data_IF_583925678865
#
_entry.id   IF_583925678865
#
_cell.length_a   1.000
_cell.length_b   1.000
_cell.length_c   1.000
_cell.angle_alpha   90.00
_cell.angle_beta   90.00
_cell.angle_gamma   90.00
#
_symmetry.space_group_name_H-M   'P 1'
#
loop_
_entity.id
_entity.type
_entity.pdbx_description
1 polymer ?
#
# COMPACT_ATOMS: atom_id res chain seq x y z
N UNK A 1 1.14 11.38 -7.13
CA UNK A 1 0.71 10.01 -7.34
C UNK A 1 -0.68 9.33 -6.46
N UNK A 2 -0.74 9.76 -5.21
CA UNK A 2 -1.56 9.61 -4.63
C UNK A 2 -2.92 9.98 -4.33
N UNK A 3 -2.18 11.93 -4.37
CA UNK A 3 -2.93 13.07 -4.46
C UNK A 3 -3.66 13.52 -5.40
N UNK A 4 -3.21 12.72 -7.05
CA UNK A 4 -3.66 13.20 -8.07
C UNK A 4 -4.83 11.85 -8.65
N UNK A 5 -4.99 10.58 -7.65
CA UNK A 5 -5.68 9.54 -8.55
C UNK A 5 -6.92 10.20 -7.09
N UNK A 6 -6.36 11.03 -6.07
CA UNK A 6 -7.93 11.45 -5.03
C UNK A 6 -8.73 12.44 -6.05
N UNK A 7 -7.92 13.11 -6.70
CA UNK A 7 -8.47 14.49 -7.18
C UNK A 7 -8.96 13.46 -8.74
N UNK A 8 -8.78 12.92 -9.64
CA UNK A 8 -9.66 12.12 -10.34
C UNK A 8 -10.42 11.71 -9.84
N UNK A 9 -10.70 10.99 -8.83
CA UNK A 9 -11.67 9.74 -8.57
C UNK A 9 -12.75 10.77 -7.23
N UNK A 10 -12.90 11.72 -6.81
CA UNK A 10 -13.36 12.82 -6.64
C UNK A 10 -14.03 13.48 -7.35
N UNK A 11 -13.70 13.72 -8.60
CA UNK A 11 -14.59 14.41 -9.87
C UNK A 11 -15.44 13.24 -10.05
N UNK A 12 -15.66 12.26 -9.57
CA UNK A 12 -16.65 10.86 -9.90
C UNK A 12 -17.62 10.61 -8.19
N UNK A 13 -17.41 11.58 -7.47
CA UNK A 13 -18.01 11.25 -6.13
C UNK A 13 -17.23 9.94 -5.34
N UNK A 14 -16.15 9.74 -5.64
CA UNK A 14 -15.89 8.63 -5.07
C UNK A 14 -14.54 9.29 -4.15
N UNK A 15 -14.51 8.45 -3.00
CA UNK A 15 -13.23 8.52 -2.12
C UNK A 15 -11.97 7.66 -2.21
N UNK A 16 -10.78 7.14 -1.79
CA UNK A 16 -10.06 6.55 -1.92
C UNK A 16 -9.15 6.25 -0.71
N UNK A 17 -8.88 4.83 -0.31
CA UNK A 17 -8.34 4.47 1.42
C UNK A 17 -6.48 4.45 0.83
N UNK A 18 -6.04 4.40 2.34
CA UNK A 18 -4.81 4.47 2.62
C UNK A 18 -4.00 3.46 1.40
N UNK A 19 -2.96 3.50 1.21
CA UNK A 19 -2.11 2.58 0.24
C UNK A 19 -1.58 1.13 1.31
N UNK A 20 -1.97 0.07 1.01
CA UNK A 20 -1.82 -0.74 1.63
C UNK A 20 -0.80 -2.23 1.03
N UNK A 21 0.10 -2.88 1.81
CA UNK A 21 1.22 -3.32 1.01
C UNK A 21 1.09 -4.92 1.81
N UNK A 22 1.03 -5.78 1.21
CA UNK A 22 1.82 -6.93 1.98
C UNK A 22 2.72 -6.72 2.34
N UNK A 23 2.44 -7.39 3.87
CA UNK A 23 3.90 -6.98 4.88
C UNK A 23 3.41 -5.86 5.95
N UNK A 24 2.39 -4.94 5.44
CA UNK A 24 1.52 -3.91 6.49
C UNK A 24 0.75 -4.99 7.52
N UNK A 25 0.51 -4.17 8.92
CA UNK A 25 -0.60 -4.54 9.33
C UNK A 25 -1.83 -5.65 9.76
N UNK A 26 -0.42 -7.22 9.24
CA UNK A 26 -1.10 -8.48 9.65
C UNK A 26 -1.38 -9.19 8.37
N UNK A 27 -0.91 -7.79 7.22
CA UNK A 27 -1.35 -8.91 5.95
C UNK A 27 -0.38 -9.21 5.77
N UNK A 28 -0.01 -10.76 5.36
CA UNK A 28 1.14 -11.44 5.21
C UNK A 28 1.83 -10.83 3.59
N UNK A 29 3.44 -11.19 4.27
CA UNK A 29 3.73 -10.52 3.15
C UNK A 29 3.95 -12.01 1.90
N UNK A 30 3.72 -12.96 1.95
CA UNK A 30 4.21 -13.78 0.99
C UNK A 30 2.84 -13.74 0.19
N UNK A 31 1.64 -13.08 0.54
CA UNK A 31 0.55 -12.53 -0.29
C UNK A 31 0.99 -11.81 -1.91
N UNK A 32 2.25 -11.20 -1.25
CA UNK A 32 2.74 -10.31 -2.41
C UNK A 32 2.70 -11.33 -3.40
N UNK A 33 2.92 -12.53 -4.30
CA UNK A 33 3.00 -13.64 -5.15
C UNK A 33 1.51 -13.11 -5.46
N UNK A 34 0.22 -13.20 -4.80
CA UNK A 34 -0.77 -13.00 -4.78
C UNK A 34 -1.63 -11.62 -5.75
N UNK A 35 -0.83 -11.08 -4.82
CA UNK A 35 -1.00 -9.35 -6.07
C UNK A 35 -0.15 -9.43 -6.84
N UNK A 36 0.77 -9.82 -7.09
CA UNK A 36 1.51 -9.78 -8.45
C UNK A 36 0.99 -11.04 -9.88
N UNK A 37 0.29 -11.84 -9.32
CA UNK A 37 -0.28 -12.68 -10.26
C UNK A 37 -1.73 -11.95 -11.17
N UNK A 38 -2.05 -10.55 -10.50
CA UNK A 38 -3.05 -9.80 -11.03
C UNK A 38 -1.90 -8.57 -12.10
N UNK A 39 -1.29 -8.78 -12.42
CA UNK A 39 -0.01 -7.76 -12.83
C UNK A 39 0.09 -8.85 -14.10
N UNK A 40 0.19 -8.41 -15.65
CA UNK A 40 0.96 -8.84 -16.52
C UNK A 40 1.86 -9.65 -15.96
N UNK A 41 2.65 -10.62 -16.89
CA UNK A 41 4.15 -11.09 -16.40
C UNK A 41 5.47 -10.37 -16.82
N UNK A 42 6.43 -9.78 -15.91
CA UNK A 42 6.91 -9.10 -15.55
C UNK A 42 6.83 -7.66 -15.97
N UNK A 43 5.85 -6.97 -15.24
CA UNK A 43 5.31 -5.96 -14.99
C UNK A 43 6.55 -4.72 -14.55
N UNK A 44 6.82 -3.60 -15.40
CA UNK A 44 7.68 -3.20 -14.33
C UNK A 44 8.84 -3.44 -14.71
N UNK A 45 9.20 -4.58 -15.24
CA UNK A 45 10.67 -5.95 -14.88
C UNK A 45 11.01 -5.88 -13.14
N UNK A 46 9.95 -5.77 -12.81
CA UNK A 46 9.60 -6.40 -11.42
C UNK A 46 9.50 -7.77 -11.03
N UNK A 47 10.28 -9.08 -10.10
CA UNK A 47 10.11 -9.71 -9.87
C UNK A 47 10.04 -10.09 -8.61
N UNK A 48 9.48 -11.41 -8.03
CA UNK A 48 9.63 -11.88 -6.90
C UNK A 48 10.63 -12.54 -6.25
N UNK A 49 11.21 -12.90 -5.40
CA UNK A 49 12.22 -14.22 -4.99
C UNK A 49 10.86 -15.22 -4.26
N UNK A 50 11.55 -16.35 -4.24
CA UNK A 50 11.10 -17.21 -2.97
C UNK A 50 10.23 -16.84 -2.31
N UNK A 51 10.95 -15.79 -1.34
CA UNK A 51 10.72 -15.05 -0.06
C UNK A 51 9.81 -14.06 -0.16
N UNK A 52 9.08 -13.68 -1.38
CA UNK A 52 8.26 -12.58 -1.64
C UNK A 52 9.11 -11.32 -1.24
N UNK A 53 10.28 -11.23 -1.65
CA UNK A 53 11.05 -9.73 -1.64
C UNK A 53 11.40 -9.31 -3.55
N UNK A 54 11.18 -7.91 -3.52
CA UNK A 54 10.95 -7.73 -4.59
C UNK A 54 12.23 -7.26 -5.46
N UNK A 55 12.58 -8.16 -6.27
CA UNK A 55 14.52 -7.64 -7.44
C UNK A 55 13.41 -6.85 -8.15
N UNK A 56 13.92 -5.21 -8.60
CA UNK A 56 14.99 -4.75 -8.07
C UNK A 56 14.56 -4.48 -6.13
N UNK A 57 15.47 -4.42 -5.50
CA UNK A 57 15.09 -3.92 -4.04
C UNK A 57 14.61 -3.04 -3.68
N UNK A 58 15.13 -1.60 -4.29
CA UNK A 58 14.13 -0.40 -4.33
C UNK A 58 12.94 -0.17 -5.35
N UNK A 59 11.85 -1.13 -4.73
CA UNK A 59 10.67 -1.54 -5.47
C UNK A 59 9.19 -1.13 -4.36
N UNK A 60 8.45 -1.16 -4.86
CA UNK A 60 7.34 -0.84 -3.74
C UNK A 60 6.01 -1.52 -4.78
N UNK A 61 4.97 -2.51 -4.11
CA UNK A 61 3.67 -2.71 -4.15
C UNK A 61 2.72 -2.13 -3.31
N UNK A 62 1.20 -2.01 -4.01
CA UNK A 62 0.18 -2.17 -2.92
C UNK A 62 -0.94 -1.60 -3.63
N UNK A 63 -2.44 -1.78 -2.88
CA UNK A 63 -3.40 -1.55 -3.53
C UNK A 63 -3.68 -0.46 -2.80
N UNK A 64 -4.99 0.26 -3.38
CA UNK A 64 -5.35 1.64 -3.28
C UNK A 64 -6.86 1.50 -3.36
N UNK A 65 -7.79 1.16 -2.62
CA UNK A 65 -9.14 0.90 -2.88
C UNK A 65 -10.02 2.28 -3.27
N UNK A 66 -11.08 2.28 -4.15
CA UNK A 66 -12.03 3.37 -4.18
C UNK A 66 -13.25 3.09 -4.05
N UNK A 67 -13.99 3.65 -2.95
CA UNK A 67 -15.39 4.15 -3.25
C UNK A 67 -16.17 4.61 -2.49
N UNK A 68 -17.83 4.84 -2.54
CA UNK A 68 -18.22 6.37 -1.63
C UNK A 68 -17.93 6.43 -0.62
N UNK A 69 -18.56 4.99 0.63
CA UNK A 69 -18.07 5.07 1.44
C UNK A 69 -16.45 4.80 2.48
N UNK A 70 -15.20 4.98 1.67
CA UNK A 70 -13.86 4.49 1.68
C UNK A 70 -13.44 6.32 2.48
N UNK A 71 -12.47 5.61 3.33
CA UNK A 71 -11.42 7.14 4.05
C UNK A 71 -9.76 6.78 4.13
N UNK A 72 -9.41 7.83 3.88
CA UNK A 72 -8.29 8.42 3.63
C UNK A 72 -7.98 8.71 4.96
N UNK A 73 -7.27 7.97 5.79
CA UNK A 73 -6.62 8.57 7.17
C UNK A 73 -5.30 9.64 7.00
N UNK A 74 -5.31 10.80 7.41
CA UNK A 74 -3.86 11.47 7.66
C UNK A 74 -3.46 10.74 8.44
N UNK A 75 -1.84 10.25 8.90
CA UNK A 75 -1.29 9.63 10.23
C UNK A 75 -1.58 7.73 10.41
N UNK A 76 -0.37 7.57 9.74
CA UNK A 76 -0.25 5.78 10.21
C UNK A 76 -0.10 5.59 11.09
N UNK A 77 0.59 6.24 12.17
CA UNK A 77 1.59 6.09 13.08
C UNK A 77 0.54 6.16 14.13
N UNK A 78 -0.55 6.72 14.56
CA UNK A 78 -1.59 6.95 15.43
C UNK A 78 -2.18 5.66 15.60
N UNK A 79 -2.34 4.97 15.01
CA UNK A 79 -3.38 3.66 14.71
C UNK A 79 -2.38 2.20 14.18
N UNK A 80 -0.86 2.33 14.51
CA UNK A 80 -0.01 2.01 15.00
C UNK A 80 0.39 0.97 16.10
N UNK A 81 0.25 -0.47 16.26
CA UNK A 81 0.29 -1.34 17.57
C UNK A 81 1.76 -1.37 18.00
N UNK A 82 2.83 -1.01 16.74
CA UNK A 82 4.04 -1.41 17.31
C UNK A 82 4.59 -0.16 18.31
N UNK A 83 4.94 -0.39 19.77
CA UNK A 83 4.86 -0.23 20.90
C UNK A 83 6.28 1.06 20.61
N UNK A 84 7.19 -0.02 20.29
CA UNK A 84 8.83 0.37 20.57
C UNK A 84 8.75 0.79 18.79
N UNK A 85 8.56 2.10 17.94
CA UNK A 85 8.98 2.38 16.77
C UNK A 85 9.87 3.25 17.04
N UNK A 86 11.05 3.26 16.51
CA UNK A 86 11.77 4.70 16.46
C UNK A 86 11.74 5.69 15.64
N UNK A 87 10.83 5.35 14.62
CA UNK A 87 10.92 6.02 13.47
C UNK A 87 9.03 6.64 13.64
N UNK A 88 8.61 6.34 14.66
CA UNK A 88 7.27 7.07 15.20
C UNK A 88 7.27 8.15 15.47
N UNK A 89 6.79 9.50 14.29
CA UNK A 89 6.84 10.39 15.11
C UNK A 89 5.51 11.55 16.03
N UNK A 90 5.92 11.22 16.70
CA UNK A 90 4.99 12.11 17.81
C UNK A 90 4.92 13.59 16.89
N UNK A 91 3.87 13.47 16.78
CA UNK A 91 3.24 14.81 16.75
C UNK A 91 1.69 14.94 17.44
N UNK A 92 1.67 15.94 18.71
CA UNK A 92 0.74 16.57 19.15
C UNK A 92 -0.47 16.41 18.57
#
# INVERSE_FOLDING_TARGET
>A
MQEDLERRLAAEGLNITNRFSPGYCGWDVAEQHKLFSLLPGNFCKIRLTESALMDPIKSVSGIIGAGLHVKRRPYTCNFCDMKDCIYRRLKS
#
